data_IF_900816624083
#
_entry.id   IF_900816624083
#
_cell.length_a   1.000
_cell.length_b   1.000
_cell.length_c   1.000
_cell.angle_alpha   90.00
_cell.angle_beta   90.00
_cell.angle_gamma   90.00
#
_symmetry.space_group_name_H-M   'P 1'
#
loop_
_entity.id
_entity.type
_entity.pdbx_description
1 polymer ?
#
# COMPACT_ATOMS: atom_id res chain seq x y z
N UNK A 1 -2.65 9.12 -5.84
CA UNK A 1 -2.32 8.86 -7.36
C UNK A 1 -3.04 7.37 -7.71
N UNK A 2 -2.52 6.10 -6.98
CA UNK A 2 -3.22 4.92 -7.02
C UNK A 2 -5.24 4.65 -7.05
N UNK A 3 -5.10 5.71 -5.79
CA UNK A 3 -6.40 5.21 -5.66
C UNK A 3 -7.54 5.52 -7.19
N UNK A 4 -6.96 6.63 -7.62
CA UNK A 4 -7.46 7.43 -8.78
C UNK A 4 -7.93 6.11 -10.24
N UNK A 5 -6.81 5.30 -10.27
CA UNK A 5 -6.92 4.20 -10.96
C UNK A 5 -7.81 2.93 -9.91
N UNK A 6 -7.75 2.67 -9.14
CA UNK A 6 -8.79 2.02 -8.66
C UNK A 6 -9.90 2.48 -8.59
N UNK A 7 -10.12 3.52 -8.90
CA UNK A 7 -11.69 3.64 -8.32
C UNK A 7 -12.68 3.55 -9.19
N UNK A 8 -11.43 3.27 -10.76
CA UNK A 8 -12.07 2.96 -12.18
C UNK A 8 -12.88 1.31 -12.37
N UNK A 9 -11.99 0.52 -11.03
CA UNK A 9 -12.12 -1.42 -11.57
C UNK A 9 -12.59 -1.90 -9.84
N UNK A 10 -12.53 -1.00 -9.52
CA UNK A 10 -13.09 -1.50 -7.50
C UNK A 10 -14.17 -1.07 -6.92
N UNK A 11 -14.99 -2.03 -6.79
CA UNK A 11 -16.63 -1.18 -6.45
C UNK A 11 -16.24 -0.66 -5.16
N UNK A 12 -15.56 -0.73 -4.43
CA UNK A 12 -15.00 0.60 -3.27
C UNK A 12 -13.51 0.49 -3.16
N UNK A 13 -13.28 1.76 -2.42
CA UNK A 13 -11.99 2.35 -2.20
C UNK A 13 -11.85 3.29 -1.19
N UNK A 14 -11.01 2.50 -0.32
CA UNK A 14 -10.51 3.93 0.87
C UNK A 14 -9.30 4.41 0.56
N UNK A 15 -8.70 5.35 0.55
CA UNK A 15 -7.62 5.88 0.30
C UNK A 15 -7.18 6.68 1.22
N UNK A 16 -6.09 6.25 1.98
CA UNK A 16 -5.60 6.95 3.64
C UNK A 16 -4.66 7.61 3.50
N UNK A 17 -4.36 9.11 4.15
CA UNK A 17 -3.05 9.82 3.73
C UNK A 17 -3.18 10.72 4.98
N UNK A 18 -2.47 10.77 5.74
CA UNK A 18 -2.05 11.33 6.72
C UNK A 18 -1.75 13.13 6.53
N UNK A 19 -1.14 13.55 5.43
CA UNK A 19 -0.77 14.90 4.96
C UNK A 19 -1.89 15.55 5.01
N UNK A 20 -2.47 16.52 5.30
CA UNK A 20 -3.59 17.49 5.37
C UNK A 20 -3.99 17.84 4.45
N UNK A 21 -2.97 18.50 3.22
CA UNK A 21 -2.54 19.11 1.94
C UNK A 21 -3.26 18.14 1.10
N UNK A 22 -2.37 17.12 1.00
CA UNK A 22 -2.64 15.21 0.29
C UNK A 22 -4.11 15.04 0.25
N UNK A 23 -4.73 15.08 1.94
CA UNK A 23 -5.74 14.26 1.87
C UNK A 23 -6.42 15.35 1.18
N UNK A 24 -6.33 16.89 1.30
CA UNK A 24 -7.58 17.83 0.43
C UNK A 24 -7.65 17.33 -0.92
N UNK A 25 -6.16 17.54 -1.60
CA UNK A 25 -5.92 17.34 -3.32
C UNK A 25 -6.98 15.96 -3.55
N UNK A 26 -6.69 15.06 -2.19
CA UNK A 26 -7.36 13.64 -2.96
C UNK A 26 -9.04 13.43 -2.68
N UNK A 27 -9.26 14.43 -1.97
CA UNK A 27 -10.73 14.49 -1.74
C UNK A 27 -11.35 15.40 -2.95
N UNK A 28 -10.58 16.02 -3.86
CA UNK A 28 -11.37 16.65 -5.01
C UNK A 28 -10.54 16.29 -6.21
N UNK A 29 -9.79 15.20 -6.25
CA UNK A 29 -9.18 14.29 -7.28
C UNK A 29 -10.41 12.95 -7.51
N UNK A 30 -10.94 12.68 -6.10
CA UNK A 30 -11.51 11.42 -6.16
C UNK A 30 -13.08 11.72 -5.56
N UNK A 31 -13.84 13.19 -5.90
CA UNK A 31 -14.99 13.50 -5.41
C UNK A 31 -15.92 13.29 -6.75
N UNK A 32 -15.32 12.37 -8.09
CA UNK A 32 -15.93 12.20 -8.82
C UNK A 32 -16.69 10.79 -8.83
N UNK A 33 -15.94 10.32 -7.76
CA UNK A 33 -16.12 8.47 -7.42
C UNK A 33 -16.89 8.33 -6.30
N UNK A 34 -18.36 7.87 -6.20
CA UNK A 34 -19.08 8.44 -4.68
C UNK A 34 -19.01 7.01 -4.07
N UNK A 35 -17.99 6.15 -4.46
CA UNK A 35 -17.49 4.83 -3.97
C UNK A 35 -16.15 4.45 -3.25
N UNK A 36 -15.48 6.03 -3.40
CA UNK A 36 -14.33 6.43 -3.07
C UNK A 36 -14.27 7.31 -1.63
N UNK A 37 -13.74 6.56 -0.10
CA UNK A 37 -13.67 7.24 0.87
C UNK A 37 -12.54 7.66 1.17
N UNK A 38 -11.86 8.91 1.32
CA UNK A 38 -10.65 9.72 1.75
C UNK A 38 -11.16 9.90 3.20
N UNK A 39 -9.85 8.90 4.36
CA UNK A 39 -9.63 8.74 5.38
C UNK A 39 -8.36 9.69 5.21
N UNK A 40 -8.75 10.66 6.35
CA UNK A 40 -7.41 11.72 7.03
C UNK A 40 -6.68 10.61 8.02
N UNK A 41 -5.59 9.93 8.15
CA UNK A 41 -4.70 9.73 9.18
C UNK A 41 -3.64 8.77 8.78
N UNK A 42 -2.99 8.37 9.69
CA UNK A 42 -1.72 7.41 9.63
C UNK A 42 -2.33 5.85 9.05
N UNK A 43 -1.54 5.63 8.53
CA UNK A 43 -2.11 4.11 7.86
C UNK A 43 -1.85 3.02 9.60
N UNK A 44 -1.09 3.24 10.26
CA UNK A 44 -1.11 2.26 11.04
C UNK A 44 -2.01 2.43 11.98
N UNK A 45 -2.71 3.43 12.18
CA UNK A 45 -3.75 3.89 13.16
C UNK A 45 -5.41 3.23 12.40
N UNK A 46 -5.21 3.90 11.11
CA UNK A 46 -6.61 3.60 10.37
C UNK A 46 -6.88 2.47 9.75
N UNK A 47 -5.95 1.45 9.26
CA UNK A 47 -6.11 0.45 9.01
C UNK A 47 -6.91 -0.77 9.56
N UNK A 48 -6.40 -0.81 11.02
CA UNK A 48 -6.90 -1.79 11.95
C UNK A 48 -8.84 -1.15 12.34
N UNK A 49 -8.92 -0.73 12.41
CA UNK A 49 -10.10 0.24 12.80
C UNK A 49 -11.42 0.40 10.92
N UNK A 50 -10.94 -0.06 10.04
CA UNK A 50 -11.10 -0.31 8.91
C UNK A 50 -12.86 -1.63 8.98
N UNK A 51 -13.78 -1.37 8.59
CA UNK A 51 -14.91 -1.93 8.76
C UNK A 51 -14.72 -3.05 7.28
N UNK A 52 -14.78 -4.47 7.54
CA UNK A 52 -15.77 -5.16 6.68
C UNK A 52 -14.18 -5.96 5.73
N UNK A 53 -14.57 -6.74 4.92
CA UNK A 53 -13.28 -7.07 4.45
C UNK A 53 -12.44 -6.64 3.25
N UNK A 54 -10.85 -6.56 3.30
CA UNK A 54 -10.01 -5.76 2.63
C UNK A 54 -9.29 -6.79 1.33
N UNK A 55 -10.14 -6.88 0.16
CA UNK A 55 -9.48 -7.31 -0.60
C UNK A 55 -8.16 -7.68 -1.59
N UNK A 56 -7.76 -6.18 -1.48
CA UNK A 56 -6.23 -5.62 -1.80
C UNK A 56 -5.79 -4.47 -1.23
N UNK A 57 -4.37 -4.61 -1.03
CA UNK A 57 -3.90 -3.07 -0.50
C UNK A 57 -2.90 -2.66 -1.90
N UNK A 58 -2.54 -1.22 -1.90
CA UNK A 58 -1.56 -0.64 -2.47
C UNK A 58 -0.87 -0.04 -1.46
N UNK A 59 0.35 0.02 -1.10
CA UNK A 59 0.84 0.95 -0.02
C UNK A 59 2.41 1.23 -1.07
N UNK A 60 2.39 2.47 -0.68
CA UNK A 60 3.77 3.65 -1.25
C UNK A 60 4.39 4.33 -0.09
N UNK A 61 4.85 3.69 0.78
CA UNK A 61 5.42 4.18 1.66
C UNK A 61 6.64 5.03 1.46
N UNK A 62 7.45 5.92 2.38
CA UNK A 62 8.72 6.74 2.16
C UNK A 62 9.20 5.99 2.11
N UNK A 63 10.63 6.73 1.57
CA UNK A 63 11.86 5.79 1.97
C UNK A 63 12.48 4.68 3.33
N UNK A 64 11.75 5.71 4.16
CA UNK A 64 11.95 4.79 5.36
C UNK A 64 11.52 3.29 5.27
N UNK A 65 10.34 3.16 4.57
CA UNK A 65 9.67 2.05 4.41
C UNK A 65 8.42 1.79 4.82
N UNK A 66 7.57 0.79 5.23
CA UNK A 66 6.59 0.34 5.98
C UNK A 66 6.50 0.29 7.60
N UNK A 67 5.95 1.21 7.91
CA UNK A 67 5.92 0.91 9.54
C UNK A 67 5.46 -0.40 9.76
N UNK A 68 6.47 -1.38 10.57
CA UNK A 68 5.89 -2.91 10.99
C UNK A 68 4.50 -2.94 11.49
N UNK A 69 4.01 -1.77 12.07
CA UNK A 69 2.28 -1.69 12.51
C UNK A 69 1.37 -2.22 11.42
N UNK A 70 1.89 -1.04 10.46
CA UNK A 70 0.89 -1.47 8.96
C UNK A 70 1.12 -3.02 8.48
N UNK A 71 2.52 -3.66 8.66
CA UNK A 71 2.50 -5.42 7.99
C UNK A 71 1.74 -6.01 9.01
N UNK A 72 1.78 -5.60 10.48
CA UNK A 72 1.04 -6.63 11.52
C UNK A 72 -0.41 -6.62 11.10
N UNK A 73 -0.96 -4.74 11.05
CA UNK A 73 -2.12 -4.92 10.48
C UNK A 73 -3.13 -5.89 9.36
N UNK A 74 -2.00 -5.37 8.23
CA UNK A 74 -1.99 -6.31 6.86
C UNK A 74 -2.33 -7.89 7.19
N UNK A 75 -1.47 -8.36 7.87
CA UNK A 75 -1.57 -9.91 7.96
C UNK A 75 -2.58 -10.14 9.18
N UNK A 76 -3.28 -9.39 10.30
CA UNK A 76 -4.01 -9.68 10.72
C UNK A 76 -5.37 -9.49 9.99
N UNK A 77 -5.39 -8.91 9.60
CA UNK A 77 -6.74 -8.96 8.53
C UNK A 77 -6.41 -9.67 7.75
N UNK A 78 -5.46 -10.54 7.40
CA UNK A 78 -5.47 -11.59 5.99
C UNK A 78 -5.50 -10.88 4.63
N UNK A 79 -4.98 -9.93 3.84
CA UNK A 79 -5.40 -9.27 2.98
C UNK A 79 -4.60 -9.99 2.14
N UNK A 80 -5.72 -10.53 0.96
CA UNK A 80 -5.50 -11.04 0.15
C UNK A 80 -4.22 -11.40 -0.76
N UNK A 81 -4.15 -9.51 -1.04
CA UNK A 81 -3.21 -9.13 -2.13
C UNK A 81 -2.85 -7.80 -1.91
N UNK A 82 -1.10 -8.03 -1.34
CA UNK A 82 -0.86 -6.63 -1.22
C UNK A 82 0.38 -6.01 -2.48
N UNK A 83 0.10 -4.60 -2.72
CA UNK A 83 0.73 -4.31 -4.07
C UNK A 83 1.64 -2.83 -3.13
N UNK A 84 3.23 -3.23 -3.09
CA UNK A 84 3.62 -2.60 -2.44
C UNK A 84 5.07 -1.91 -3.58
N UNK A 85 4.83 -0.33 -3.58
CA UNK A 85 6.23 0.41 -4.46
C UNK A 85 6.52 0.90 -3.62
N UNK A 86 8.15 0.96 -3.78
CA UNK A 86 9.05 1.29 -3.37
C UNK A 86 10.85 1.94 -4.32
N UNK A 87 10.71 3.25 -3.59
CA UNK A 87 11.73 3.71 -4.13
C UNK A 87 12.82 3.80 -3.55
N UNK A 88 13.12 2.50 -2.74
CA UNK A 88 14.41 2.07 -2.28
C UNK A 88 14.72 0.47 -2.06
N UNK A 89 15.32 -0.14 -2.90
CA UNK A 89 15.12 -1.79 -2.86
C UNK A 89 16.46 -2.38 -1.27
N UNK A 90 17.06 -1.62 -0.74
CA UNK A 90 17.43 -1.93 0.81
C UNK A 90 16.09 -1.89 1.47
N UNK A 91 15.77 -0.61 1.73
CA UNK A 91 14.29 -0.76 2.59
C UNK A 91 12.96 -1.87 2.46
N UNK A 92 12.82 -2.22 0.68
CA UNK A 92 11.97 -3.16 0.41
C UNK A 92 12.70 -4.77 0.57
N UNK A 93 13.60 -5.23 0.48
CA UNK A 93 14.84 -6.21 1.46
C UNK A 93 14.46 -6.25 2.93
N UNK A 94 14.81 -5.06 3.78
CA UNK A 94 13.82 -5.56 5.18
C UNK A 94 12.53 -5.62 5.09
N UNK A 95 11.58 -4.79 4.56
CA UNK A 95 10.46 -5.32 4.74
C UNK A 95 9.84 -6.45 3.97
N UNK A 96 10.55 -6.87 2.97
CA UNK A 96 9.89 -8.22 2.59
C UNK A 96 10.14 -9.58 3.38
N UNK A 97 11.67 -9.71 4.20
CA UNK A 97 11.19 -10.26 5.31
C UNK A 97 10.35 -10.06 6.21
N UNK A 98 10.17 -8.83 6.71
CA UNK A 98 8.96 -8.64 7.43
C UNK A 98 7.71 -9.03 7.35
N UNK A 99 7.01 -9.11 6.00
CA UNK A 99 6.35 -9.42 4.83
C UNK A 99 5.92 -10.86 4.79
N UNK A 100 6.86 -11.54 4.69
CA UNK A 100 6.97 -13.04 4.69
C UNK A 100 7.22 -13.91 5.83
N UNK A 101 7.98 -13.14 7.22
CA UNK A 101 7.35 -13.86 8.89
C UNK A 101 5.79 -13.39 8.90
N UNK A 102 5.22 -12.01 8.23
CA UNK A 102 3.93 -12.22 8.59
C UNK A 102 3.12 -13.15 7.95
N UNK A 103 3.55 -13.82 7.18
CA UNK A 103 2.76 -15.19 6.08
C UNK A 103 2.37 -14.53 4.64
N UNK A 104 2.93 -13.85 4.32
CA UNK A 104 2.48 -12.87 2.62
C UNK A 104 3.80 -13.97 2.02
N UNK A 105 3.69 -14.49 0.53
CA UNK A 105 4.41 -14.84 -0.42
C UNK A 105 4.85 -13.77 -1.83
N UNK A 106 5.99 -13.61 -1.64
CA UNK A 106 6.38 -12.67 -3.15
C UNK A 106 5.84 -13.02 -3.94
N UNK A 107 5.20 -13.06 -5.23
CA UNK A 107 4.61 -13.65 -6.28
C UNK A 107 5.51 -12.70 -7.72
N UNK A 108 5.69 -11.69 -7.25
CA UNK A 108 6.24 -11.10 -8.63
C UNK A 108 7.35 -9.47 -7.63
N UNK A 109 8.31 -9.10 -8.26
CA UNK A 109 8.93 -7.81 -8.25
C UNK A 109 9.13 -7.51 -9.96
N UNK A 110 9.18 -5.67 -10.26
CA UNK A 110 9.12 -5.43 -11.33
C UNK A 110 10.02 -4.05 -11.00
N UNK A 111 11.56 -3.94 -11.17
CA UNK A 111 11.99 -2.66 -11.33
C UNK A 111 11.48 -1.86 -12.47
N UNK A 112 11.40 -0.67 -11.78
CA UNK A 112 11.36 0.61 -13.20
C UNK A 112 12.30 1.71 -12.97
N UNK A 113 12.96 1.65 -13.84
CA UNK A 113 13.40 2.80 -14.00
C UNK A 113 12.76 4.37 -14.68
N UNK A 114 12.36 4.99 -13.72
CA UNK A 114 12.11 5.97 -13.81
C UNK A 114 12.69 7.66 -13.71
N UNK A 115 14.14 7.46 -13.11
CA UNK A 115 15.26 7.93 -12.95
C UNK A 115 16.57 7.63 -13.61
N UNK A 116 16.38 7.77 -14.98
CA UNK A 116 17.52 7.32 -15.90
C UNK A 116 18.75 8.60 -15.31
N UNK A 117 19.79 7.58 -15.56
CA UNK A 117 21.60 8.41 -14.82
C UNK A 117 21.57 8.85 -13.79
N UNK A 118 20.41 8.20 -12.45
CA UNK A 118 20.71 7.87 -11.13
C UNK A 118 20.64 6.61 -10.78
N UNK A 119 21.07 6.34 -9.05
CA UNK A 119 20.89 4.93 -8.67
C UNK A 119 19.78 5.23 -8.03
N UNK A 120 18.62 5.80 -8.51
CA UNK A 120 16.88 5.25 -7.88
C UNK A 120 17.16 4.49 -8.98
N UNK A 121 16.14 3.23 -8.24
CA UNK A 121 15.01 2.29 -9.21
C UNK A 121 13.69 2.31 -8.32
N UNK A 122 12.33 2.42 -8.76
CA UNK A 122 11.72 2.06 -8.34
C UNK A 122 10.70 0.48 -8.81
N UNK A 123 10.50 0.02 -7.28
CA UNK A 123 10.22 -1.12 -7.18
C UNK A 123 8.35 -1.26 -6.87
N UNK A 124 7.87 -2.32 -8.11
CA UNK A 124 7.12 -2.79 -7.67
C UNK A 124 6.63 -4.24 -7.26
N UNK A 125 6.32 -4.78 -5.74
CA UNK A 125 6.52 -5.89 -5.77
C UNK A 125 4.71 -6.50 -5.20
N UNK A 126 4.66 -7.68 -5.59
CA UNK A 126 3.43 -8.39 -5.45
C UNK A 126 3.39 -9.18 -4.43
N UNK A 127 2.88 -9.22 -3.49
CA UNK A 127 2.48 -9.93 -2.34
C UNK A 127 1.30 -11.11 -2.14
N UNK A 128 0.90 -12.21 -2.04
CA UNK A 128 -0.03 -12.98 -1.66
C UNK A 128 -0.38 -13.08 0.09
N UNK A 129 -1.49 -13.28 0.66
CA UNK A 129 -1.27 -13.99 1.86
C UNK A 129 -1.79 -15.52 1.36
N UNK A 130 -0.28 -16.28 2.21
CA UNK A 130 -0.82 -17.41 2.37
C UNK A 130 -0.98 -18.38 3.57
N UNK A 131 -0.99 -17.87 4.74
CA UNK A 131 -1.34 -17.98 5.82
C UNK A 131 -0.08 -18.21 6.65
N UNK A 132 0.09 -18.09 7.70
CA UNK A 132 1.26 -18.40 9.07
C UNK A 132 1.32 -19.84 9.18
N UNK A 133 2.55 -20.20 8.56
CA UNK A 133 3.02 -21.54 8.83
C UNK A 133 3.25 -21.54 10.11
#
# INVERSE_FOLDING_TARGET
LFARFLAERAAAVVAVEAAPAAVADARENLAPFPHVKVVAGRAERVLPALAGRIDAVVVDPPRAGCDAAVIAALAARRVARLVYVSCDPATLARDARRLTAAGYRLAAVIPIDLFPHTFHIETVSTWLWAGST
#
